data_IF_520173786781
#
_entry.id   IF_520173786781
#
_cell.length_a   1.000
_cell.length_b   1.000
_cell.length_c   1.000
_cell.angle_alpha   90.00
_cell.angle_beta   90.00
_cell.angle_gamma   90.00
#
_symmetry.space_group_name_H-M   'P 1'
#
loop_
_entity.id
_entity.type
_entity.pdbx_description
1 polymer ?
#
# COMPACT_ATOMS: atom_id res chain seq x y z
N UNK A 1 2.59 5.47 -1.60
CA UNK A 1 2.37 4.53 -2.86
C UNK A 1 2.94 5.22 -4.22
N UNK A 2 3.37 4.15 -4.95
CA UNK A 2 3.80 5.17 -6.57
C UNK A 2 2.91 3.94 -7.57
N UNK A 3 1.95 5.36 -8.03
CA UNK A 3 0.98 5.19 -9.02
C UNK A 3 1.90 5.09 -10.47
N UNK A 4 2.12 3.32 -10.95
CA UNK A 4 2.93 3.51 -11.85
C UNK A 4 2.68 3.95 -13.11
N UNK A 5 1.34 3.23 -13.80
CA UNK A 5 0.11 3.70 -14.42
C UNK A 5 -0.25 5.28 -14.90
N UNK A 6 -0.49 5.59 -13.31
CA UNK A 6 -0.88 7.06 -13.18
C UNK A 6 0.57 7.95 -13.77
N UNK A 7 1.49 8.25 -13.25
CA UNK A 7 2.81 8.69 -13.46
C UNK A 7 3.59 8.42 -15.13
N UNK A 8 3.07 7.21 -16.02
CA UNK A 8 3.56 7.26 -17.18
C UNK A 8 2.50 7.60 -18.03
N UNK A 9 1.37 7.95 -17.75
CA UNK A 9 0.24 8.86 -18.35
C UNK A 9 0.29 9.96 -18.08
N UNK A 10 1.02 10.48 -17.10
CA UNK A 10 0.87 11.93 -16.76
C UNK A 10 2.28 12.72 -17.43
N UNK A 11 3.01 11.50 -18.71
CA UNK A 11 4.05 12.02 -19.13
C UNK A 11 3.47 12.08 -20.84
N UNK A 12 2.25 11.86 -21.44
CA UNK A 12 1.28 12.49 -22.40
C UNK A 12 1.63 14.03 -22.22
N UNK A 13 1.64 14.70 -23.25
CA UNK A 13 1.48 16.13 -23.49
C UNK A 13 0.96 16.95 -23.23
N UNK A 14 -0.84 16.59 -22.96
CA UNK A 14 -1.78 17.11 -22.50
C UNK A 14 -2.31 16.30 -20.86
N UNK A 15 -1.56 15.81 -20.10
CA UNK A 15 -1.63 15.12 -19.36
C UNK A 15 -1.75 16.32 -18.00
N UNK A 16 -3.21 16.50 -16.91
CA UNK A 16 -3.50 17.05 -16.01
C UNK A 16 -2.02 16.98 -15.11
N UNK A 17 -1.14 17.91 -14.89
CA UNK A 17 -0.15 17.72 -13.66
C UNK A 17 -0.53 17.15 -12.24
N UNK A 18 -0.01 16.17 -11.81
CA UNK A 18 -0.81 15.35 -10.31
C UNK A 18 -0.47 16.78 -9.18
N UNK A 19 -1.41 16.34 -8.78
CA UNK A 19 -1.48 17.47 -7.29
C UNK A 19 -0.52 17.28 -6.32
N UNK A 20 0.59 18.18 -6.57
CA UNK A 20 1.69 18.70 -5.43
C UNK A 20 1.89 17.62 -3.98
N UNK A 21 2.29 16.73 -3.51
CA UNK A 21 2.53 16.88 -2.01
C UNK A 21 2.82 18.14 -1.09
N UNK A 22 2.06 18.55 -0.44
CA UNK A 22 2.35 19.68 0.63
C UNK A 22 1.40 20.43 1.67
N UNK A 23 0.98 20.87 2.20
CA UNK A 23 0.09 21.47 3.07
C UNK A 23 -0.59 20.72 4.05
N UNK A 24 -1.55 21.26 5.12
CA UNK A 24 -2.22 20.34 5.89
C UNK A 24 -3.40 19.41 5.30
N UNK A 25 -3.11 18.31 4.37
CA UNK A 25 -3.69 17.67 3.97
C UNK A 25 -4.02 16.30 4.59
N UNK A 26 -5.17 16.36 4.43
CA UNK A 26 -5.80 14.76 5.19
C UNK A 26 -5.15 13.22 4.76
N UNK A 27 -5.12 12.76 5.32
CA UNK A 27 -4.54 11.11 4.99
C UNK A 27 -5.36 10.61 4.26
N UNK A 28 -4.95 9.56 3.66
CA UNK A 28 -5.69 8.32 3.07
C UNK A 28 -6.01 7.57 4.29
N UNK A 29 -6.82 7.05 5.15
CA UNK A 29 -7.27 5.92 6.55
C UNK A 29 -7.46 4.89 6.29
N UNK A 30 -6.64 4.12 6.71
CA UNK A 30 -6.87 2.28 6.43
C UNK A 30 -7.19 2.09 7.25
N UNK A 31 -8.53 1.70 7.71
CA UNK A 31 -9.25 1.32 9.14
C UNK A 31 -9.35 -0.30 9.58
N UNK A 32 -9.11 -1.02 10.08
CA UNK A 32 -8.81 -2.33 10.53
C UNK A 32 -10.07 -2.33 11.28
N UNK A 33 -11.03 -2.45 11.18
CA UNK A 33 -12.04 -2.74 11.76
C UNK A 33 -12.83 -3.77 13.02
N UNK A 34 -11.79 -4.97 12.67
CA UNK A 34 -11.56 -5.70 13.28
C UNK A 34 -10.54 -6.39 13.38
N UNK A 35 -9.78 -7.66 14.63
CA UNK A 35 -8.74 -8.27 14.04
C UNK A 35 -8.95 -9.48 13.84
N UNK A 36 -10.28 -10.02 14.11
CA UNK A 36 -10.62 -11.68 13.88
C UNK A 36 -10.42 -11.34 12.11
N UNK A 37 -9.66 -12.99 12.15
CA UNK A 37 -9.53 -12.93 10.67
C UNK A 37 -9.73 -14.79 10.19
N UNK A 38 -10.52 -15.25 9.11
CA UNK A 38 -10.63 -16.63 9.09
C UNK A 38 -9.29 -17.07 8.41
N UNK A 39 -8.47 -16.49 8.16
CA UNK A 39 -6.68 -17.08 7.79
C UNK A 39 -5.67 -16.52 8.58
N UNK A 40 -4.61 -17.34 8.40
CA UNK A 40 -2.92 -17.20 9.49
C UNK A 40 -2.18 -16.64 8.55
N UNK A 41 -1.79 -15.92 7.65
CA UNK A 41 -1.24 -15.50 6.47
C UNK A 41 0.10 -15.36 7.63
N UNK A 42 1.83 -15.63 6.37
CA UNK A 42 2.61 -15.36 6.59
C UNK A 42 2.99 -13.88 7.07
N UNK A 43 2.74 -13.09 6.15
CA UNK A 43 2.84 -11.54 6.05
C UNK A 43 2.16 -10.64 7.25
N UNK A 44 1.03 -11.01 7.90
CA UNK A 44 0.09 -10.51 8.19
C UNK A 44 0.56 -9.49 9.43
N UNK A 45 0.38 -8.18 9.22
CA UNK A 45 1.10 -7.12 9.67
C UNK A 45 0.45 -7.09 11.27
N UNK A 46 -1.14 -7.42 11.11
CA UNK A 46 -1.61 -6.97 12.74
C UNK A 46 -1.78 -8.61 13.56
N UNK A 47 -1.36 -9.83 13.12
CA UNK A 47 -1.06 -11.09 13.92
C UNK A 47 -2.76 -11.56 14.25
N UNK A 48 -3.05 -11.52 12.79
CA UNK A 48 -4.49 -11.43 12.63
C UNK A 48 -5.05 -13.16 13.26
N UNK A 49 -5.77 -13.96 13.83
CA UNK A 49 -6.82 -15.43 13.67
C UNK A 49 -8.13 -15.44 13.88
N UNK A 50 -8.44 -16.82 13.95
CA UNK A 50 -10.26 -16.41 13.82
C UNK A 50 -10.28 -16.90 15.32
N UNK A 51 -10.16 -15.57 16.24
CA UNK A 51 -10.45 -15.95 17.52
C UNK A 51 -11.10 -14.34 17.95
N UNK A 52 -11.42 -14.44 19.25
CA UNK A 52 -12.74 -12.69 19.33
C UNK A 52 -11.38 -12.39 20.17
N UNK A 53 -11.19 -10.82 19.57
CA UNK A 53 -10.45 -10.05 20.11
C UNK A 53 -10.77 -8.98 21.65
N UNK A 54 -10.78 -8.73 22.60
CA UNK A 54 -11.17 -7.70 23.12
C UNK A 54 -10.78 -6.74 23.16
N UNK A 55 -11.77 -5.40 23.33
CA UNK A 55 -11.61 -3.68 23.35
C UNK A 55 -12.23 -3.35 21.70
N UNK A 56 -12.08 -3.99 20.83
CA UNK A 56 -13.07 -3.82 19.59
C UNK A 56 -13.71 -2.58 19.58
N UNK A 57 -13.79 -1.53 19.00
CA UNK A 57 -15.00 -0.78 18.65
C UNK A 57 -16.26 -1.24 18.38
N UNK A 58 -17.01 -0.49 19.05
CA UNK A 58 -18.70 -0.63 18.67
C UNK A 58 -18.74 -0.06 17.27
N UNK A 59 -19.68 -0.89 16.72
CA UNK A 59 -20.32 -0.15 15.99
C UNK A 59 -20.82 1.56 15.88
N UNK A 60 -21.15 1.59 16.80
CA UNK A 60 -21.76 3.39 17.11
C UNK A 60 -20.52 4.15 17.21
N UNK A 61 -19.05 3.91 18.16
CA UNK A 61 -17.84 3.98 17.49
C UNK A 61 -17.73 4.53 16.50
N UNK A 62 -17.23 3.17 15.71
CA UNK A 62 -17.08 3.47 14.13
C UNK A 62 -17.95 4.66 13.56
N UNK A 63 -18.79 4.41 13.84
CA UNK A 63 -19.99 5.66 12.27
C UNK A 63 -19.54 6.98 13.76
N UNK A 64 -19.36 7.31 14.32
CA UNK A 64 -18.62 8.49 15.18
C UNK A 64 -17.17 8.69 14.34
N UNK A 65 -16.52 7.86 14.84
CA UNK A 65 -14.94 8.05 14.09
C UNK A 65 -15.11 8.39 12.64
N UNK A 66 -15.95 7.42 11.69
CA UNK A 66 -16.09 8.19 10.70
C UNK A 66 -16.06 10.02 10.32
N UNK A 67 -17.29 10.16 10.72
CA UNK A 67 -17.78 11.55 10.97
C UNK A 67 -16.96 12.44 10.95
N UNK A 68 -16.19 12.25 12.22
CA UNK A 68 -14.86 12.75 13.32
C UNK A 68 -13.30 13.12 11.85
N UNK A 69 -13.46 11.73 11.04
CA UNK A 69 -12.43 11.51 10.31
C UNK A 69 -12.97 12.76 8.45
N UNK A 70 -14.10 12.76 8.85
CA UNK A 70 -14.28 13.47 7.69
C UNK A 70 -14.62 14.92 7.80
N UNK A 71 -14.84 14.84 9.07
CA UNK A 71 -14.93 16.87 9.64
C UNK A 71 -13.40 17.61 9.50
N UNK A 72 -12.31 16.36 10.05
CA UNK A 72 -10.64 16.27 9.65
C UNK A 72 -10.35 16.36 8.11
N UNK A 73 -11.20 15.87 7.48
CA UNK A 73 -10.99 16.20 5.79
C UNK A 73 -10.36 15.40 5.61
N UNK A 74 -11.05 14.11 6.20
CA UNK A 74 -10.36 12.84 4.61
C UNK A 74 -11.49 12.27 4.16
N UNK A 75 -10.79 11.83 2.75
CA UNK A 75 -11.84 11.87 1.89
C UNK A 75 -11.78 10.48 1.52
N UNK A 76 -10.72 9.63 1.61
CA UNK A 76 -10.71 8.25 1.16
C UNK A 76 -10.41 7.53 2.56
N UNK A 77 -11.03 6.48 2.47
CA UNK A 77 -11.16 5.16 3.51
C UNK A 77 -11.26 4.09 3.09
N UNK A 78 -9.84 3.09 3.19
CA UNK A 78 -9.91 1.95 3.24
C UNK A 78 -10.40 1.34 4.25
N UNK A 79 -11.37 -0.10 4.08
CA UNK A 79 -11.82 -0.24 5.18
C UNK A 79 -11.22 -2.10 4.85
N UNK A 80 -10.61 -2.49 6.34
CA UNK A 80 -9.68 -3.64 6.17
C UNK A 80 -9.80 -3.79 7.70
N UNK A 81 -8.80 -4.98 8.10
CA UNK A 81 -9.04 -5.65 9.52
C UNK A 81 -8.57 -6.91 9.22
N UNK A 82 -8.78 -7.33 10.05
CA UNK A 82 -8.56 -9.02 10.28
C UNK A 82 -8.80 -9.84 8.34
N UNK A 83 -10.21 -9.80 8.59
CA UNK A 83 -11.27 -10.05 7.56
C UNK A 83 -12.41 -9.33 7.33
N UNK A 84 -12.08 -7.90 7.12
CA UNK A 84 -13.72 -6.31 6.95
C UNK A 84 -14.80 -7.65 6.99
N UNK A 85 -15.18 -8.80 6.11
CA UNK A 85 -16.50 -9.14 5.87
C UNK A 85 -16.80 -10.60 7.08
N UNK A 86 -16.02 -10.50 8.39
CA UNK A 86 -16.70 -11.07 9.21
C UNK A 86 -16.76 -10.00 10.45
N UNK A 87 -17.02 -8.73 9.99
CA UNK A 87 -17.44 -7.45 10.35
C UNK A 87 -18.90 -7.61 10.44
N UNK A 88 -19.85 -8.04 11.47
CA UNK A 88 -21.41 -8.09 11.54
C UNK A 88 -22.05 -7.37 10.78
N UNK A 89 -21.27 -5.76 11.23
CA UNK A 89 -22.20 -3.99 10.18
C UNK A 89 -21.09 -3.72 9.35
N UNK A 90 -20.22 -4.53 8.90
CA UNK A 90 -19.61 -3.74 7.67
C UNK A 90 -20.33 -3.09 6.69
N UNK A 91 -21.72 -3.68 5.95
CA UNK A 91 -22.62 -2.57 5.06
C UNK A 91 -22.73 -1.45 5.56
N UNK A 92 -23.36 -1.39 7.21
CA UNK A 92 -24.08 -0.22 6.99
C UNK A 92 -22.65 0.32 7.49
N UNK A 93 -21.06 0.20 8.14
CA UNK A 93 -20.22 1.00 8.08
C UNK A 93 -19.82 2.14 6.99
N UNK A 94 -19.66 0.98 5.79
CA UNK A 94 -19.19 1.30 4.54
C UNK A 94 -20.61 1.97 4.18
N UNK A 95 -21.92 1.87 4.15
CA UNK A 95 -23.07 2.87 3.95
C UNK A 95 -22.93 4.57 4.62
N UNK A 96 -22.77 4.12 5.37
CA UNK A 96 -22.16 5.69 6.09
C UNK A 96 -21.06 6.21 5.43
N UNK A 97 -20.45 5.74 5.60
CA UNK A 97 -18.88 6.26 5.02
C UNK A 97 -18.95 7.32 3.88
N UNK A 98 -19.59 6.20 2.80
CA UNK A 98 -20.22 6.70 1.64
C UNK A 98 -21.51 8.01 1.67
N UNK A 99 -22.43 7.95 3.02
CA UNK A 99 -22.91 9.24 2.41
C UNK A 99 -22.31 10.29 3.43
N UNK A 100 -21.22 10.21 3.81
CA UNK A 100 -20.22 11.49 4.52
C UNK A 100 -19.80 11.49 3.08
N UNK A 101 -19.80 10.79 1.99
CA UNK A 101 -19.25 12.24 0.95
C UNK A 101 -17.30 11.68 0.68
N UNK A 102 -17.39 9.93 1.29
CA UNK A 102 -15.98 9.81 1.11
C UNK A 102 -16.01 8.40 0.23
N UNK A 103 -14.53 8.61 -0.63
CA UNK A 103 -14.16 7.22 -1.26
C UNK A 103 -13.96 6.46 -0.48
N UNK A 104 -14.70 4.95 -0.70
CA UNK A 104 -14.61 3.91 0.43
C UNK A 104 -13.98 2.47 -0.68
N UNK A 105 -12.86 2.08 -0.26
CA UNK A 105 -12.62 1.04 -0.44
C UNK A 105 -12.62 -0.06 0.29
N UNK A 106 -13.02 -1.48 -0.47
CA UNK A 106 -12.16 -2.83 0.72
C UNK A 106 -11.58 -3.40 0.14
N UNK A 107 -10.52 -3.41 1.20
CA UNK A 107 -9.11 -4.89 1.55
C UNK A 107 -9.43 -5.97 2.18
N UNK A 108 -9.73 -7.05 0.85
CA UNK A 108 -10.26 -8.48 1.79
C UNK A 108 -9.21 -9.53 1.08
N UNK A 109 -9.24 -10.68 2.00
CA UNK A 109 -8.86 -11.92 1.14
C UNK A 109 -9.46 -12.54 0.11
N UNK A 110 -10.66 -12.17 0.13
CA UNK A 110 -11.66 -12.75 -1.08
C UNK A 110 -12.29 -14.10 -0.38
N UNK A 111 -11.80 -14.82 0.04
CA UNK A 111 -12.75 -16.37 0.37
C UNK A 111 -14.55 -16.68 1.52
N UNK A 112 -14.41 -15.50 1.45
CA UNK A 112 -15.83 -14.73 2.27
C UNK A 112 -16.68 -13.93 0.87
N UNK A 113 -16.93 -13.74 0.14
CA UNK A 113 -17.20 -13.37 -1.38
C UNK A 113 -17.54 -14.69 -2.31
N UNK A 114 -19.10 -14.77 -2.17
CA UNK A 114 -19.77 -15.85 -2.45
C UNK A 114 -21.15 -15.19 -3.31
N UNK A 115 -21.58 -16.78 -3.90
CA UNK A 115 -22.74 -16.01 -4.70
C UNK A 115 -23.79 -15.42 -3.12
N UNK A 116 -23.79 -16.04 -2.34
CA UNK A 116 -24.85 -16.28 -1.42
C UNK A 116 -24.91 -14.24 -0.64
N UNK A 117 -23.92 -13.53 -0.71
CA UNK A 117 -23.80 -12.45 -0.17
C UNK A 117 -23.35 -11.27 -1.90
N UNK A 118 -22.95 -11.52 -2.65
CA UNK A 118 -22.48 -11.02 -3.87
C UNK A 118 -23.47 -9.77 -4.04
N UNK A 119 -24.36 -9.90 -4.01
CA UNK A 119 -25.92 -8.76 -4.12
C UNK A 119 -25.24 -7.82 -3.02
N UNK A 120 -25.28 -7.90 -1.54
CA UNK A 120 -25.26 -7.27 -0.68
C UNK A 120 -23.83 -6.53 -0.57
N UNK A 121 -22.28 -6.93 -1.24
CA UNK A 121 -20.98 -6.62 -1.75
C UNK A 121 -21.50 -5.34 -2.48
N UNK A 122 -22.52 -5.73 -3.73
CA UNK A 122 -22.33 -4.58 -4.68
C UNK A 122 -23.56 -3.56 -4.47
N UNK A 123 -24.43 -3.89 -3.25
CA UNK A 123 -24.96 -2.54 -2.79
C UNK A 123 -24.29 -1.31 -1.95
N UNK A 124 -23.23 -2.49 -1.26
CA UNK A 124 -22.50 -1.35 -0.73
C UNK A 124 -21.85 -0.38 -1.49
N UNK A 125 -21.90 -0.71 -2.78
CA UNK A 125 -21.12 0.25 -3.60
C UNK A 125 -19.64 0.84 -3.49
N UNK A 126 -18.84 -0.04 -3.18
CA UNK A 126 -17.82 0.34 -2.62
C UNK A 126 -17.20 0.64 -4.38
N UNK A 127 -15.90 1.85 -3.97
CA UNK A 127 -15.75 2.52 -4.99
C UNK A 127 -14.47 1.78 -5.60
N UNK A 128 -13.88 0.82 -4.66
CA UNK A 128 -12.65 -0.56 -5.08
C UNK A 128 -12.79 -1.38 -4.22
N UNK A 129 -12.52 -2.75 -4.75
CA UNK A 129 -12.03 -4.34 -3.86
C UNK A 129 -11.14 -4.77 -4.63
N UNK A 130 -9.92 -4.39 -3.01
CA UNK A 130 -8.67 -5.28 -3.75
C UNK A 130 -8.58 -6.57 -3.00
N UNK A 131 -8.68 -7.52 -3.83
CA UNK A 131 -8.58 -8.76 -3.08
C UNK A 131 -6.99 -9.22 -3.68
N UNK A 132 -6.85 -10.24 -2.64
CA UNK A 132 -5.71 -10.65 -1.94
C UNK A 132 -4.90 -12.08 -3.02
N UNK A 133 -4.05 -12.15 -3.75
CA UNK A 133 -3.42 -12.90 -4.43
C UNK A 133 -1.94 -13.48 -4.32
N UNK A 134 -1.35 -14.12 -4.08
CA UNK A 134 -0.10 -14.08 -3.08
C UNK A 134 1.26 -14.84 -3.81
N UNK A 135 0.42 -15.37 -5.27
CA UNK A 135 1.13 -16.47 -6.40
C UNK A 135 0.11 -17.48 -6.89
N UNK A 136 0.46 -18.37 -7.60
CA UNK A 136 -0.43 -19.22 -8.06
C UNK A 136 -0.70 -20.08 -7.03
N UNK A 137 -2.12 -21.01 -7.29
CA UNK A 137 -2.34 -21.57 -6.08
C UNK A 137 -1.81 -22.93 -4.83
N UNK A 138 -0.75 -23.06 -4.77
CA UNK A 138 0.10 -23.98 -4.33
C UNK A 138 0.58 -23.18 -3.29
N UNK A 139 1.22 -21.97 -4.51
CA UNK A 139 1.83 -20.58 -3.31
C UNK A 139 1.07 -19.76 -2.80
N UNK A 140 -0.07 -19.56 -3.10
CA UNK A 140 -1.06 -18.46 -2.23
C UNK A 140 -1.35 -18.90 -1.30
N UNK A 141 -2.01 -20.40 -1.77
CA UNK A 141 -2.47 -21.02 -0.50
C UNK A 141 -1.48 -21.48 1.00
N UNK A 142 -0.05 -21.70 0.54
CA UNK A 142 0.68 -21.89 1.52
C UNK A 142 1.23 -20.62 2.41
N UNK A 143 0.77 -19.81 1.40
CA UNK A 143 1.77 -18.57 2.14
C UNK A 143 0.56 -17.86 3.08
N UNK A 144 -1.01 -17.99 2.75
CA UNK A 144 -2.14 -17.34 3.16
C UNK A 144 -2.54 -18.58 4.07
N UNK A 145 -2.05 -19.86 4.14
CA UNK A 145 -2.28 -20.82 5.20
C UNK A 145 -3.73 -21.64 5.28
N UNK A 146 -4.27 -21.22 3.95
CA UNK A 146 -5.46 -22.00 3.63
C UNK A 146 -5.55 -22.22 2.51
N UNK A 147 -5.71 -24.24 2.54
CA UNK A 147 -6.11 -24.86 1.25
C UNK A 147 -7.82 -24.25 0.39
N UNK A 148 -7.32 -23.78 -0.52
CA UNK A 148 -8.36 -23.45 -1.35
C UNK A 148 -9.11 -21.89 -1.37
N UNK A 149 -8.11 -21.34 -0.71
CA UNK A 149 -8.35 -19.66 -0.44
C UNK A 149 -7.77 -19.34 -2.34
N UNK A 150 -6.80 -19.53 -3.09
CA UNK A 150 -6.29 -19.32 -4.21
C UNK A 150 -8.10 -19.39 -4.99
N UNK A 151 -8.59 -20.24 -4.92
CA UNK A 151 -9.56 -20.43 -5.82
C UNK A 151 -10.90 -19.88 -5.71
N UNK A 152 -11.09 -19.59 -3.60
CA UNK A 152 -11.86 -18.85 -3.78
C UNK A 152 -11.92 -16.76 -3.85
N UNK A 153 -10.55 -16.70 -3.77
CA UNK A 153 -10.07 -15.43 -4.48
C UNK A 153 -10.24 -15.34 -5.53
N UNK A 154 -9.80 -16.34 -6.66
CA UNK A 154 -10.36 -15.91 -8.36
C UNK A 154 -11.75 -16.12 -8.03
N UNK A 155 -12.83 -16.50 -7.64
CA UNK A 155 -13.99 -16.57 -7.72
C UNK A 155 -14.96 -15.72 -7.34
N UNK A 156 -14.27 -15.00 -5.85
CA UNK A 156 -14.46 -13.52 -5.60
C UNK A 156 -14.54 -12.64 -6.63
N UNK A 157 -13.39 -12.47 -7.33
CA UNK A 157 -12.57 -11.45 -8.52
C UNK A 157 -13.92 -11.67 -9.66
N UNK A 158 -14.09 -12.69 -9.80
CA UNK A 158 -15.14 -13.27 -11.08
C UNK A 158 -16.57 -12.54 -10.85
N UNK A 159 -16.90 -12.97 -9.45
CA UNK A 159 -18.37 -12.41 -8.85
C UNK A 159 -18.32 -11.01 -8.94
N UNK A 160 -17.11 -10.42 -8.10
CA UNK A 160 -17.34 -8.98 -8.50
C UNK A 160 -16.83 -8.60 -9.86
N UNK A 161 -16.91 -8.47 -10.81
CA UNK A 161 -16.71 -8.50 -12.12
C UNK A 161 -18.08 -8.81 -12.91
N UNK A 162 -18.78 -9.91 -12.52
CA UNK A 162 -20.13 -9.58 -13.14
C UNK A 162 -21.37 -8.78 -12.53
N UNK A 163 -21.12 -8.23 -11.53
CA UNK A 163 -21.18 -7.44 -10.99
C UNK A 163 -21.14 -6.09 -10.87
N UNK A 164 -20.27 -5.89 -12.06
CA UNK A 164 -19.70 -4.49 -12.45
C UNK A 164 -19.04 -3.77 -11.14
N UNK A 165 -18.66 -4.25 -10.14
CA UNK A 165 -17.77 -3.69 -9.04
C UNK A 165 -16.28 -3.74 -9.49
N UNK A 166 -15.64 -2.50 -9.64
CA UNK A 166 -13.92 -2.41 -10.18
C UNK A 166 -13.21 -3.03 -8.82
N UNK A 167 -12.18 -4.61 -9.57
CA UNK A 167 -11.64 -5.14 -8.69
C UNK A 167 -10.23 -5.16 -8.79
N UNK A 168 -9.20 -5.48 -7.71
CA UNK A 168 -8.29 -5.14 -8.09
C UNK A 168 -7.08 -6.71 -7.38
N UNK A 169 -6.37 -6.83 -7.91
CA UNK A 169 -5.43 -7.74 -7.59
C UNK A 169 -4.44 -7.51 -6.76
N UNK A 170 -4.07 -7.47 -5.09
CA UNK A 170 -3.35 -7.25 -4.48
C UNK A 170 -2.25 -8.83 -4.22
N UNK A 171 -0.91 -8.16 -4.51
CA UNK A 171 0.22 -9.31 -4.05
C UNK A 171 1.37 -8.68 -3.14
N UNK A 172 1.93 -9.09 -2.44
CA UNK A 172 2.66 -9.27 -1.62
C UNK A 172 4.12 -10.32 -2.14
N UNK A 173 5.27 -9.27 -2.92
CA UNK A 173 6.10 -9.81 -3.63
C UNK A 173 6.70 -10.35 -2.48
N UNK A 174 7.57 -11.83 -2.84
CA UNK A 174 8.54 -13.00 -1.71
C UNK A 174 9.15 -13.47 -2.52
N UNK A 175 10.33 -13.74 -2.24
CA UNK A 175 11.20 -14.59 -2.70
C UNK A 175 10.59 -16.01 -4.11
N UNK A 176 10.05 -16.55 -3.19
CA UNK A 176 8.63 -17.62 -3.04
C UNK A 176 7.94 -17.57 -4.46
N UNK A 177 7.68 -16.28 -4.67
CA UNK A 177 6.19 -15.87 -5.84
C UNK A 177 7.12 -15.01 -7.04
N UNK A 178 7.77 -14.21 -7.05
CA UNK A 178 8.85 -13.71 -7.92
C UNK A 178 8.63 -13.75 -9.12
N UNK A 179 8.90 -15.70 -8.95
CA UNK A 179 8.96 -15.69 -10.81
C UNK A 179 7.75 -16.55 -11.03
N UNK A 180 6.57 -16.02 -10.11
CA UNK A 180 5.14 -16.36 -10.66
C UNK A 180 4.61 -15.34 -11.24
N UNK A 181 5.46 -14.14 -11.44
CA UNK A 181 4.54 -12.83 -11.80
C UNK A 181 4.49 -12.58 -13.01
N UNK A 182 4.89 -12.92 -13.53
CA UNK A 182 4.44 -12.88 -15.29
C UNK A 182 2.79 -13.74 -15.53
N UNK A 183 2.85 -14.72 -14.83
CA UNK A 183 1.50 -15.15 -14.79
C UNK A 183 0.60 -14.76 -14.18
N UNK A 184 1.26 -14.08 -13.28
CA UNK A 184 -0.39 -13.20 -12.07
C UNK A 184 -0.83 -12.28 -12.86
N UNK A 185 0.01 -11.62 -13.91
CA UNK A 185 -0.45 -10.16 -14.45
C UNK A 185 -1.09 -11.05 -15.95
N UNK A 186 -0.82 -11.99 -16.29
CA UNK A 186 -1.96 -12.60 -17.60
C UNK A 186 -2.81 -13.20 -16.77
N UNK A 187 -3.32 -13.70 -15.25
CA UNK A 187 -4.10 -13.77 -14.57
C UNK A 187 -5.13 -12.79 -14.75
N UNK A 188 -4.10 -11.56 -14.10
CA UNK A 188 -5.13 -10.41 -14.41
C UNK A 188 -6.15 -10.07 -15.97
N UNK A 189 -5.31 -10.27 -16.46
CA UNK A 189 -5.96 -9.68 -17.71
C UNK A 189 -6.64 -10.87 -18.20
N UNK A 190 -6.86 -12.40 -17.97
CA UNK A 190 -7.74 -13.07 -17.91
C UNK A 190 -9.03 -12.93 -17.45
N UNK A 191 -9.09 -12.54 -16.03
CA UNK A 191 -10.18 -12.12 -15.27
C UNK A 191 -10.47 -10.72 -15.16
N UNK A 192 -10.36 -9.92 -16.55
CA UNK A 192 -10.44 -8.66 -16.69
C UNK A 192 -10.79 -7.91 -15.33
N UNK A 193 -9.49 -7.27 -14.62
CA UNK A 193 -9.16 -6.97 -13.36
C UNK A 193 -8.25 -5.72 -13.42
N UNK A 194 -9.03 -5.04 -13.18
CA UNK A 194 -7.92 -3.31 -13.72
C UNK A 194 -7.36 -2.76 -12.98
N UNK A 195 -6.61 -2.95 -11.86
CA UNK A 195 -5.98 -2.74 -10.96
C UNK A 195 -5.18 -3.81 -10.36
N UNK A 196 -3.73 -3.72 -10.70
CA UNK A 196 -2.29 -4.90 -9.69
C UNK A 196 -1.91 -3.66 -8.68
N UNK A 197 -1.73 -4.05 -7.69
CA UNK A 197 -0.72 -3.87 -6.73
C UNK A 197 0.03 -4.25 -5.86
N UNK A 198 1.11 -4.01 -6.48
CA UNK A 198 2.58 -5.27 -5.53
C UNK A 198 3.23 -4.45 -4.00
N UNK A 199 2.67 -4.95 -2.88
CA UNK A 199 3.33 -4.27 -2.06
C UNK A 199 4.83 -5.36 -1.42
N UNK A 200 5.64 -4.17 -1.68
CA UNK A 200 6.89 -5.35 -1.01
C UNK A 200 6.09 -6.03 0.79
N UNK A 201 7.23 -6.67 1.19
CA UNK A 201 7.36 -6.99 2.55
C UNK A 201 7.74 -6.12 3.76
N UNK A 202 6.90 -6.24 4.30
CA UNK A 202 7.07 -5.19 5.64
C UNK A 202 7.42 -6.63 7.01
N UNK A 203 7.98 -5.50 7.57
CA UNK A 203 8.69 -6.18 8.79
C UNK A 203 7.78 -6.57 10.19
N UNK A 204 6.68 -6.00 10.20
CA UNK A 204 5.74 -6.12 11.23
C UNK A 204 4.76 -6.91 11.33
N UNK A 205 3.96 -7.19 12.74
CA UNK A 205 3.04 -8.29 13.01
C UNK A 205 4.39 -9.87 12.64
N UNK A 206 3.35 -11.03 11.91
CA UNK A 206 3.98 -12.18 11.16
C UNK A 206 5.39 -12.06 10.40
N UNK A 207 4.85 -10.91 9.49
CA UNK A 207 5.93 -10.30 8.38
C UNK A 207 7.39 -10.35 9.27
N UNK A 208 7.59 -9.73 10.52
CA UNK A 208 9.47 -10.19 10.97
C UNK A 208 9.58 -11.03 11.19
N UNK A 209 8.57 -12.13 11.91
CA UNK A 209 9.07 -13.65 11.73
C UNK A 209 9.19 -14.21 10.22
N UNK A 210 8.61 -13.82 9.04
CA UNK A 210 8.77 -14.05 7.89
C UNK A 210 9.81 -13.57 7.14
N UNK A 211 10.65 -12.61 7.47
CA UNK A 211 11.50 -11.71 6.99
C UNK A 211 12.75 -12.24 6.03
N UNK A 212 12.67 -13.52 6.22
CA UNK A 212 13.25 -14.47 5.33
C UNK A 212 12.55 -14.83 3.96
N UNK A 213 11.44 -14.33 3.91
CA UNK A 213 11.19 -14.67 2.93
C UNK A 213 10.98 -13.50 1.71
N UNK A 214 11.48 -12.56 2.66
CA UNK A 214 11.03 -11.19 1.08
C UNK A 214 11.81 -11.23 0.09
N UNK A 215 11.26 -10.68 -1.10
CA UNK A 215 12.22 -11.02 -2.29
C UNK A 215 13.75 -10.44 -2.40
N UNK A 216 14.53 -10.75 -2.94
CA UNK A 216 16.10 -10.60 -3.08
C UNK A 216 16.02 -9.33 -3.89
N UNK A 217 17.18 -8.39 -3.55
CA UNK A 217 16.84 -7.25 -4.51
C UNK A 217 17.16 -7.50 -5.93
N UNK A 218 17.75 -8.57 -6.41
CA UNK A 218 17.76 -8.53 -7.87
C UNK A 218 16.06 -9.20 -8.06
N UNK A 219 15.18 -9.71 -7.87
CA UNK A 219 14.36 -10.12 -7.89
C UNK A 219 13.22 -8.81 -8.13
N UNK A 220 13.68 -8.32 -6.72
CA UNK A 220 12.18 -6.93 -6.66
C UNK A 220 12.66 -6.00 -7.75
N UNK A 221 13.84 -6.00 -8.33
CA UNK A 221 14.13 -5.18 -9.66
C UNK A 221 13.72 -6.06 -10.71
N UNK A 222 13.94 -7.45 -10.85
CA UNK A 222 13.72 -8.02 -11.74
C UNK A 222 11.55 -7.63 -12.07
N UNK A 223 11.18 -7.72 -11.15
CA UNK A 223 9.56 -7.68 -10.97
C UNK A 223 9.33 -6.31 -10.96
N UNK A 224 9.80 -5.13 -10.92
CA UNK A 224 9.57 -3.55 -11.44
C UNK A 224 9.88 -3.85 -12.43
N UNK A 225 10.87 -3.99 -13.25
CA UNK A 225 10.99 -3.63 -14.38
C UNK A 225 10.14 -4.33 -15.48
N UNK A 226 9.46 -5.49 -14.80
CA UNK A 226 8.07 -6.08 -15.60
C UNK A 226 6.90 -5.37 -15.30
N UNK A 227 6.62 -4.82 -14.23
CA UNK A 227 5.40 -4.00 -13.92
C UNK A 227 5.55 -2.78 -15.04
N UNK A 228 6.65 -2.19 -14.95
CA UNK A 228 6.88 -0.89 -15.73
C UNK A 228 6.51 -1.16 -17.36
N UNK A 229 7.35 -2.27 -17.97
CA UNK A 229 6.57 -2.74 -19.17
C UNK A 229 5.81 -3.01 -19.59
N UNK A 230 4.85 -3.85 -18.07
CA UNK A 230 3.66 -4.13 -18.86
C UNK A 230 2.43 -2.89 -18.66
N UNK A 231 2.78 -1.85 -17.73
CA UNK A 231 2.06 -0.47 -17.51
C UNK A 231 2.27 -0.14 -18.70
N UNK A 232 3.26 0.41 -19.25
CA UNK A 232 4.03 1.06 -20.72
C UNK A 232 2.56 0.43 -21.79
N UNK A 233 2.83 -0.99 -21.68
CA UNK A 233 2.60 -1.52 -23.38
C UNK A 233 1.08 -1.27 -22.73
N UNK A 234 0.33 -1.80 -21.72
CA UNK A 234 -1.37 -1.83 -21.39
C UNK A 234 -1.68 0.20 -22.20
N UNK A 235 -0.68 1.06 -21.83
CA UNK A 235 -1.15 2.46 -22.15
C UNK A 235 -0.73 2.29 -23.52
N UNK A 236 -0.06 2.12 -24.12
CA UNK A 236 0.31 2.49 -25.60
C UNK A 236 -1.07 1.42 -26.48
N UNK A 237 -1.32 0.57 -25.88
CA UNK A 237 -2.45 -0.34 -26.34
C UNK A 237 -4.15 0.34 -25.80
N UNK A 238 -3.86 1.29 -25.39
CA UNK A 238 -5.35 1.62 -24.99
C UNK A 238 -6.08 1.50 -23.20
N UNK A 239 -5.50 0.02 -23.03
CA UNK A 239 -6.17 -0.75 -21.79
C UNK A 239 -6.30 -0.02 -20.71
N UNK A 240 -7.00 0.01 -20.08
CA UNK A 240 -8.05 0.62 -18.55
C UNK A 240 -7.20 -0.20 -17.59
N UNK A 241 -5.85 -0.16 -17.36
CA UNK A 241 -4.74 -0.59 -16.34
C UNK A 241 -4.46 0.18 -15.10
N UNK A 242 -4.29 -0.09 -14.07
CA UNK A 242 -3.81 0.49 -12.86
C UNK A 242 -2.82 -0.09 -12.26
N UNK A 243 -1.30 0.42 -12.60
CA UNK A 243 0.02 -0.73 -12.28
C UNK A 243 0.41 0.75 -10.58
N UNK A 244 0.28 -0.45 -9.73
CA UNK A 244 0.74 0.17 -8.33
C UNK A 244 1.50 -0.64 -7.54
N UNK A 245 2.98 0.14 -6.65
CA UNK A 245 4.01 -0.41 -5.56
C UNK A 245 3.46 0.36 -4.32
N UNK A 246 3.73 -0.13 -3.24
CA UNK A 246 3.66 0.31 -2.24
C UNK A 246 5.03 -0.49 -1.11
N UNK A 247 5.21 0.26 -0.09
CA UNK A 247 6.45 -0.09 0.99
C UNK A 247 7.68 -0.29 0.34
N UNK A 248 7.76 0.34 -0.69
CA UNK A 248 9.39 0.39 -1.04
C UNK A 248 9.41 1.83 -1.84
N UNK A 249 10.16 2.68 -1.66
CA UNK A 249 9.84 4.02 -2.23
C UNK A 249 10.22 3.99 -3.30
N UNK A 250 12.12 3.02 -3.34
CA UNK A 250 12.76 3.63 -4.39
C UNK A 250 12.82 2.39 -5.41
N UNK A 251 11.43 2.39 -6.01
CA UNK A 251 10.74 2.22 -6.93
C UNK A 251 10.72 2.94 -7.71
N UNK A 252 10.31 4.32 -7.39
CA UNK A 252 10.21 5.89 -7.86
C UNK A 252 11.52 5.56 -8.78
N UNK A 253 12.88 5.34 -8.28
CA UNK A 253 14.19 5.68 -9.02
C UNK A 253 14.25 4.56 -10.00
N UNK A 254 14.02 3.42 -9.73
CA UNK A 254 13.89 2.78 -10.44
C UNK A 254 13.04 2.94 -11.72
N UNK A 255 12.02 3.44 -11.43
CA UNK A 255 10.92 4.00 -12.96
C UNK A 255 11.99 5.16 -13.87
N UNK A 256 12.47 6.16 -12.64
CA UNK A 256 12.94 6.92 -13.43
C UNK A 256 14.64 6.63 -14.44
N UNK A 257 15.11 5.28 -13.58
CA UNK A 257 16.26 5.07 -14.67
C UNK A 257 15.72 4.20 -15.54
N UNK A 258 14.68 3.19 -15.56
CA UNK A 258 13.71 2.60 -16.94
C UNK A 258 13.41 3.60 -17.59
N UNK A 259 12.68 4.59 -17.41
CA UNK A 259 12.44 5.47 -18.61
C UNK A 259 13.84 6.33 -19.36
N UNK A 260 14.51 6.80 -18.39
CA UNK A 260 15.37 7.40 -18.87
C UNK A 260 16.48 6.40 -20.26
N UNK A 261 16.73 5.04 -19.80
CA UNK A 261 17.16 3.82 -21.01
C UNK A 261 15.90 4.09 -22.47
N UNK A 262 14.69 4.63 -21.79
CA UNK A 262 13.26 4.94 -22.59
C UNK A 262 13.05 5.58 -24.15
N UNK A 263 12.67 6.80 -22.68
CA UNK A 263 12.19 7.88 -23.14
C UNK A 263 12.85 9.18 -22.52
N UNK A 264 14.23 9.43 -22.68
CA UNK A 264 15.04 10.37 -21.75
C UNK A 264 14.43 11.80 -22.03
N UNK A 265 13.89 12.05 -23.08
CA UNK A 265 13.32 13.48 -23.26
C UNK A 265 11.97 13.63 -22.48
N UNK A 266 11.42 12.40 -21.47
CA UNK A 266 10.70 12.47 -20.80
C UNK A 266 11.20 13.26 -19.09
N UNK A 267 12.60 12.45 -18.95
CA UNK A 267 12.62 12.43 -17.75
C UNK A 267 12.73 13.57 -16.77
N UNK A 268 13.10 14.75 -17.31
CA UNK A 268 13.30 15.65 -16.60
C UNK A 268 11.30 15.85 -15.72
N UNK A 269 10.21 15.99 -16.58
CA UNK A 269 8.98 15.98 -16.53
C UNK A 269 8.87 14.37 -15.13
N UNK A 270 9.20 13.59 -15.60
CA UNK A 270 9.08 12.56 -14.70
C UNK A 270 9.61 12.68 -13.12
N UNK A 271 11.01 13.49 -13.15
CA UNK A 271 12.00 13.65 -12.16
C UNK A 271 10.89 15.15 -11.71
N UNK A 272 10.49 15.86 -12.11
CA UNK A 272 9.21 16.75 -11.25
C UNK A 272 7.66 16.08 -10.86
N UNK A 273 7.61 15.53 -11.32
CA UNK A 273 6.19 14.42 -10.98
C UNK A 273 6.40 13.75 -9.28
N UNK A 274 7.79 13.09 -9.06
CA UNK A 274 8.26 12.49 -8.36
C UNK A 274 8.78 12.98 -7.68
N UNK A 275 9.16 14.26 -7.50
CA UNK A 275 9.75 15.28 -5.96
C UNK A 275 8.13 15.95 -5.57
N UNK A 276 7.25 16.26 -6.75
CA UNK A 276 6.10 16.32 -5.99
C UNK A 276 5.30 14.96 -5.46
N UNK A 277 5.19 13.95 -5.67
CA UNK A 277 5.16 12.97 -4.76
C UNK A 277 5.76 12.88 -3.91
N UNK A 278 7.09 13.01 -3.27
CA UNK A 278 7.91 13.12 -2.15
C UNK A 278 7.79 11.77 -1.40
N UNK A 279 7.69 10.92 -1.56
CA UNK A 279 8.40 9.54 -1.23
C UNK A 279 7.43 8.97 -0.16
N UNK A 280 8.46 8.39 0.76
CA UNK A 280 7.77 7.90 1.93
C UNK A 280 6.46 8.62 2.38
N UNK A 281 5.17 8.39 2.18
CA UNK A 281 4.03 8.93 3.12
C UNK A 281 3.69 8.84 4.11
N UNK A 282 4.26 7.95 5.32
CA UNK A 282 3.85 7.64 6.85
C UNK A 282 3.80 8.79 8.00
N UNK A 283 2.85 8.78 8.30
CA UNK A 283 2.48 10.28 9.35
C UNK A 283 1.96 11.08 8.57
N UNK A 284 2.06 11.74 6.99
CA UNK A 284 1.94 12.67 6.85
C UNK A 284 0.67 12.07 6.11
N UNK A 285 0.73 11.82 4.65
CA UNK A 285 -0.13 11.21 3.26
C UNK A 285 -0.86 10.08 3.46
N UNK A 286 -0.43 9.12 4.91
CA UNK A 286 -1.17 7.65 5.55
C UNK A 286 -1.42 7.80 6.58
N UNK A 287 -2.66 7.29 7.37
CA UNK A 287 -2.86 6.89 8.01
C UNK A 287 -3.42 5.24 8.88
N UNK A 288 -3.12 4.64 9.55
CA UNK A 288 -4.43 3.92 9.74
C UNK A 288 -4.30 3.69 11.72
N UNK A 289 -6.02 3.24 11.16
CA UNK A 289 -6.73 3.15 12.19
C UNK A 289 -6.75 1.45 12.59
N UNK A 290 -6.34 0.97 14.15
CA UNK A 290 -6.80 -0.29 14.23
C UNK A 290 -8.33 -0.56 14.92
N UNK A 291 -8.41 -2.20 15.49
CA UNK A 291 -9.32 -2.24 15.98
C UNK A 291 -10.08 -1.99 17.27
N UNK A 292 -9.02 -0.97 18.07
CA UNK A 292 -9.22 -0.28 19.51
C UNK A 292 -9.31 0.78 19.18
N UNK A 293 -9.27 1.65 18.08
CA UNK A 293 -9.40 2.86 17.80
C UNK A 293 -7.92 3.85 18.04
N UNK A 294 -7.02 3.30 17.91
CA UNK A 294 -5.66 3.84 18.35
C UNK A 294 -4.72 3.74 16.83
N UNK A 295 -4.47 5.16 16.39
CA UNK A 295 -3.96 6.05 15.40
C UNK A 295 -2.77 5.60 15.14
N UNK A 296 -2.17 4.75 14.19
CA UNK A 296 -0.72 4.94 14.01
C UNK A 296 -0.42 5.59 12.57
N UNK A 297 1.21 5.75 12.68
CA UNK A 297 1.52 6.52 11.14
C UNK A 297 0.89 6.16 9.42
N UNK A 298 1.07 4.63 9.56
CA UNK A 298 0.79 3.79 8.48
C UNK A 298 0.65 1.96 9.35
N UNK A 299 0.17 1.42 8.14
CA UNK A 299 -1.10 -0.22 9.00
C UNK A 299 0.35 -0.87 9.33
N UNK A 300 1.54 -0.61 9.43
CA UNK A 300 2.70 -1.46 9.82
C UNK A 300 3.22 -1.11 11.21
N UNK A 301 2.74 0.71 11.82
CA UNK A 301 3.25 0.77 12.54
C UNK A 301 2.09 0.02 14.27
N UNK A 302 1.78 -0.59 14.29
CA UNK A 302 0.88 -1.04 15.45
C UNK A 302 1.38 -1.44 16.73
N UNK A 303 2.28 -1.22 16.83
CA UNK A 303 3.82 -0.89 18.26
C UNK A 303 3.81 0.67 19.01
N UNK A 304 3.70 1.53 17.63
CA UNK A 304 3.24 3.17 18.64
C UNK A 304 2.16 3.69 17.78
N UNK A 305 1.22 4.22 18.57
CA UNK A 305 -0.13 4.63 18.27
C UNK A 305 0.31 6.39 18.63
N UNK A 306 -0.34 6.83 18.06
CA UNK A 306 -0.07 8.63 17.69
C UNK A 306 -1.53 9.34 18.47
N UNK A 307 -2.18 8.74 19.11
CA UNK A 307 -3.63 9.30 19.23
C UNK A 307 -4.61 8.19 19.05
N UNK A 308 -5.89 8.29 20.10
CA UNK A 308 -7.21 7.13 20.23
C UNK A 308 -8.26 7.94 19.26
N UNK A 309 -9.16 7.96 18.49
CA UNK A 309 -10.20 8.07 18.11
C UNK A 309 -11.72 8.14 19.17
N UNK A 310 -11.29 6.62 20.21
CA UNK A 310 -12.18 6.52 20.98
C UNK A 310 -12.69 7.58 22.25
N UNK A 311 -11.60 8.94 22.17
CA UNK A 311 -11.32 9.85 23.25
C UNK A 311 -11.05 11.25 22.75
N UNK A 312 -10.39 10.97 21.04
CA UNK A 312 -9.50 12.48 21.03
C UNK A 312 -10.70 12.45 19.96
N UNK A 313 -10.79 13.58 19.38
CA UNK A 313 -10.51 14.32 17.96
C UNK A 313 -9.53 13.84 17.07
N UNK A 314 -9.81 13.23 15.67
CA UNK A 314 -8.28 13.18 15.19
C UNK A 314 -7.46 13.92 14.61
N UNK A 315 -8.24 15.06 14.14
CA UNK A 315 -7.71 17.10 13.97
C UNK A 315 -7.02 17.28 15.03
N UNK A 316 -7.22 17.28 16.47
CA UNK A 316 -6.49 17.39 17.50
C UNK A 316 -4.98 16.78 17.67
N UNK A 317 -4.88 15.52 17.47
CA UNK A 317 -3.47 14.69 17.36
C UNK A 317 -2.94 14.19 15.99
N UNK A 318 -3.97 14.47 14.86
CA UNK A 318 -2.80 14.61 14.22
C UNK A 318 -2.64 15.73 13.29
N UNK A 319 -3.21 17.09 13.35
CA UNK A 319 -2.97 18.28 12.81
C UNK A 319 -2.24 19.15 13.67
N UNK A 320 -2.97 19.11 15.29
CA UNK A 320 -3.17 20.48 15.71
C UNK A 320 -2.02 20.15 17.08
N UNK A 321 -1.85 19.00 17.91
CA UNK A 321 -0.92 18.74 18.46
C UNK A 321 -0.17 17.17 18.12
N UNK A 322 0.35 17.03 17.25
CA UNK A 322 0.97 15.80 16.74
C UNK A 322 2.00 15.10 17.87
N UNK A 323 1.88 14.01 17.85
CA UNK A 323 2.89 13.44 18.33
C UNK A 323 4.38 13.52 17.57
N UNK A 324 5.56 13.82 19.15
CA UNK A 324 7.12 13.63 18.41
C UNK A 324 7.13 13.01 17.02
N UNK A 325 6.58 11.85 16.78
CA UNK A 325 7.11 10.88 15.92
C UNK A 325 6.50 11.57 14.51
N UNK A 326 5.23 11.97 14.85
CA UNK A 326 4.75 12.75 13.24
C UNK A 326 5.51 13.89 12.76
N UNK A 327 5.52 14.76 14.22
CA UNK A 327 6.72 15.52 14.06
C UNK A 327 8.04 15.20 12.74
N UNK A 328 8.67 14.04 13.33
CA UNK A 328 10.02 13.87 12.46
C UNK A 328 9.41 13.04 11.11
N UNK A 329 8.60 12.26 11.17
CA UNK A 329 7.56 11.64 9.67
C UNK A 329 7.51 12.37 8.79
N UNK A 330 7.05 13.64 9.12
CA UNK A 330 7.06 14.90 8.01
C UNK A 330 7.79 15.76 7.98
N UNK A 331 9.37 15.55 7.78
CA UNK A 331 10.23 16.65 8.02
C UNK A 331 10.49 15.84 6.40
N UNK A 332 11.46 17.03 5.76
CA UNK A 332 11.57 16.81 4.22
C UNK A 332 13.00 17.60 3.94
N UNK A 333 14.08 16.90 3.81
CA UNK A 333 14.23 15.59 3.70
C UNK A 333 13.79 15.15 5.23
N UNK A 334 13.37 13.48 5.11
CA UNK A 334 13.77 13.01 6.66
C UNK A 334 15.00 12.92 7.42
N UNK A 335 15.00 13.16 8.73
CA UNK A 335 15.92 13.13 9.66
C UNK A 335 16.73 11.50 9.42
N UNK A 336 17.23 10.56 8.30
CA UNK A 336 17.37 9.85 8.23
C UNK A 336 19.28 9.87 8.45
N UNK A 337 19.87 8.68 8.83
CA UNK A 337 21.13 8.45 8.87
C UNK A 337 22.17 7.12 7.74
N UNK A 338 23.41 7.22 7.98
CA UNK A 338 24.04 6.41 7.16
C UNK A 338 23.87 6.92 5.94
N UNK A 339 23.88 5.89 4.77
CA UNK A 339 23.78 5.89 3.76
C UNK A 339 22.42 7.02 2.95
N UNK A 340 22.03 7.06 3.31
CA UNK A 340 20.50 7.81 2.66
C UNK A 340 20.58 9.00 2.97
N UNK A 341 21.27 9.51 4.47
CA UNK A 341 21.44 10.76 4.33
C UNK A 341 22.51 11.79 3.51
N UNK A 342 23.31 11.12 2.66
CA UNK A 342 24.14 11.20 1.95
C UNK A 342 23.08 11.37 0.18
N UNK A 343 22.53 10.17 0.14
CA UNK A 343 21.89 9.69 -1.21
C UNK A 343 21.23 10.78 -2.00
N UNK A 344 21.59 10.98 -3.40
CA UNK A 344 20.95 11.83 -4.05
C UNK A 344 19.42 12.10 -4.62
N UNK A 345 18.97 10.85 -4.19
CA UNK A 345 17.28 11.19 -4.39
C UNK A 345 15.98 11.18 -3.06
N UNK A 346 16.75 11.42 -1.94
CA UNK A 346 16.78 11.61 -0.60
C UNK A 346 15.19 12.33 -1.27
N UNK A 347 15.34 13.49 -1.73
CA UNK A 347 13.61 14.10 -1.80
C UNK A 347 12.59 13.33 -2.91
N UNK A 348 12.79 12.20 -3.67
CA UNK A 348 12.38 11.52 -4.02
C UNK A 348 11.49 10.16 -2.88
N UNK A 349 12.64 9.54 -3.03
CA UNK A 349 12.52 8.57 -1.65
C UNK A 349 11.78 9.03 -0.31
N UNK A 350 12.40 10.06 0.16
CA UNK A 350 11.85 10.31 1.50
C UNK A 350 12.23 9.58 2.79
N UNK A 351 13.45 8.48 2.54
CA UNK A 351 14.27 7.50 2.90
C UNK A 351 13.27 6.20 3.17
N UNK A 352 12.68 6.05 2.21
CA UNK A 352 11.86 4.59 1.75
C UNK A 352 10.88 4.22 3.69
N UNK A 353 10.67 3.02 3.84
CA UNK A 353 9.75 2.29 4.27
C UNK A 353 10.95 2.48 6.15
N UNK A 354 10.40 2.84 6.73
CA UNK A 354 10.56 3.67 8.37
C UNK A 354 10.51 2.17 9.42
N UNK A 355 9.30 1.22 9.18
CA UNK A 355 8.97 0.18 9.67
C UNK A 355 10.23 -0.84 9.29
N UNK A 356 10.84 -1.03 8.43
CA UNK A 356 11.37 -2.19 8.15
C UNK A 356 12.86 -1.35 8.66
N UNK A 357 13.31 0.02 8.49
CA UNK A 357 14.33 0.28 9.02
C UNK A 357 14.39 -0.11 10.33
N UNK A 358 13.33 0.52 11.45
CA UNK A 358 12.91 0.49 12.65
C UNK A 358 13.42 -1.03 12.88
N UNK A 359 12.16 -1.87 12.32
CA UNK A 359 12.89 -3.54 12.19
C UNK A 359 14.23 -4.47 12.35
N UNK A 360 15.36 -3.65 11.75
CA UNK A 360 16.39 -3.89 11.51
C UNK A 360 17.06 -3.24 12.99
N UNK A 361 16.59 -2.40 14.02
CA UNK A 361 17.02 -1.87 15.32
C UNK A 361 17.20 -0.87 14.97
N UNK A 362 17.18 0.27 14.05
CA UNK A 362 17.46 2.05 13.87
C UNK A 362 16.25 2.64 13.01
N UNK A 363 15.07 3.16 13.71
CA UNK A 363 14.81 3.83 13.19
C UNK A 363 14.60 4.63 11.79
N UNK A 364 15.93 5.03 12.18
CA UNK A 364 16.09 6.75 11.03
C UNK A 364 17.41 6.15 10.34
N UNK A 365 18.10 4.98 9.98
CA UNK A 365 18.89 4.02 9.63
C UNK A 365 18.23 3.35 8.20
N UNK A 366 19.09 2.64 7.59
CA UNK A 366 18.91 2.42 6.31
C UNK A 366 17.78 1.66 5.94
N UNK A 367 16.27 1.59 5.21
CA UNK A 367 15.69 0.52 5.00
C UNK A 367 16.48 -0.47 4.34
N UNK A 368 16.73 -2.03 4.74
CA UNK A 368 17.13 -3.31 4.61
C UNK A 368 16.31 -3.88 3.02
N UNK A 369 15.50 -2.57 2.83
CA UNK A 369 14.43 -3.49 1.45
C UNK A 369 14.86 -2.31 0.43
N UNK A 370 15.55 -1.43 0.71
CA UNK A 370 16.66 -0.68 -0.11
C UNK A 370 17.08 -1.32 -1.41
N UNK A 371 17.30 -1.51 -2.65
CA UNK A 371 18.38 -1.98 -3.83
C UNK A 371 19.07 -0.95 -4.85
N UNK A 372 18.42 0.15 -4.31
CA UNK A 372 20.18 0.93 -4.84
C UNK A 372 21.25 0.66 -4.50
N UNK A 373 22.28 0.42 -5.18
CA UNK A 373 23.69 0.55 -4.96
C UNK A 373 24.22 1.49 -4.89
N UNK A 374 25.32 1.95 -4.06
CA UNK A 374 26.08 2.96 -3.54
C UNK A 374 26.33 4.09 -5.00
N UNK A 375 26.86 3.35 -6.33
CA UNK A 375 27.31 4.01 -7.36
C UNK A 375 25.95 4.98 -7.60
N UNK A 376 24.26 3.94 -7.60
CA UNK A 376 23.36 4.64 -8.15
C UNK A 376 22.46 5.78 -7.29
N UNK A 377 23.11 5.65 -5.96
CA UNK A 377 22.72 6.96 -4.91
C UNK A 377 23.84 8.28 -4.67
N UNK A 378 25.05 7.86 -5.67
CA UNK A 378 26.10 8.80 -5.60
C UNK A 378 27.33 8.56 -4.70
N UNK A 379 27.07 8.44 -3.75
CA UNK A 379 28.41 7.45 -2.92
C UNK A 379 29.92 6.99 -3.18
N UNK A 380 29.88 6.96 -4.68
CA UNK A 380 31.09 6.38 -4.83
C UNK A 380 32.01 7.89 -5.49
N UNK A 381 33.12 8.08 -4.37
CA UNK A 381 34.16 8.49 -4.97
C UNK A 381 34.84 8.25 -6.23
N UNK A 382 34.99 9.03 -7.32
CA UNK A 382 35.81 8.76 -8.43
C UNK A 382 37.18 8.56 -8.09
N UNK A 383 37.77 7.54 -7.85
CA UNK A 383 38.87 6.72 -7.65
C UNK A 383 39.78 7.91 -8.76
N UNK A 384 40.28 8.85 -8.27
CA UNK A 384 41.60 9.57 -9.66
C UNK A 384 42.39 8.65 -9.34
N UNK A 385 42.47 7.02 -10.39
CA UNK A 385 43.72 6.65 -11.13
C UNK A 385 44.64 7.96 -10.90
N UNK A 386 45.45 8.08 -10.31
CA UNK A 386 46.53 8.42 -10.25
C UNK A 386 48.03 7.88 -11.81
N UNK A 387 47.88 9.39 -12.48
CA UNK A 387 48.60 9.04 -13.56
C UNK A 387 49.78 8.61 -13.40
#
# INVERSE_FOLDING_TARGET
>A
MLRISHYLRSLAEDAPTPRRAGGRRAPVVIWNLLRRCNLTCKHCYSTSADSDFRGELETAEILRGIDDLRAAGVRVLILSGGEPLMHPDLFEIAAHARQAGMFVALSSNGTLIDEGNIQRVAEARFDYIGISLDGLRETHDRFRQKQGSFDAALAAMRLCREADIRVGMRTTLTEENAAQLPALLDLMRELDVQKFYLSHLNYSGRGRRSRALDAHHRRTREALALLFERADEDIRQGRDSDFVTGNNDADAILLLDWLKRRRPQQLARLCELLLDWGGNASGEGIANIDNTGEVHPDSYWWHHSVGNIRHQRFADFWFERPDPLLLQLRQRPRPVVGRCSQCRWLDICNGNTRTRAWAGGELWGEDPGCYLSDQEIGLERIALHAV
#
